data_IF_298292715097
#
_entry.id   IF_298292715097
#
_cell.length_a   1.000
_cell.length_b   1.000
_cell.length_c   1.000
_cell.angle_alpha   90.00
_cell.angle_beta   90.00
_cell.angle_gamma   90.00
#
_symmetry.space_group_name_H-M   'P 1'
#
loop_
_entity.id
_entity.type
_entity.pdbx_description
1 polymer ?
#
# COMPACT_ATOMS: atom_id res chain seq x y z
N UNK A 1 -60.08 7.07 71.14
CA UNK A 1 -58.83 8.20 70.48
C UNK A 1 -58.60 6.90 69.25
N UNK A 2 -59.09 6.56 68.05
CA UNK A 2 -59.09 5.77 66.99
C UNK A 2 -59.65 6.41 65.56
N UNK A 3 -60.21 8.20 65.52
CA UNK A 3 -59.83 8.88 64.41
C UNK A 3 -59.09 9.23 63.70
N UNK A 4 -57.89 9.70 64.87
CA UNK A 4 -56.93 10.13 64.57
C UNK A 4 -55.48 9.54 63.49
N UNK A 5 -55.72 8.30 64.32
CA UNK A 5 -55.09 7.02 63.48
C UNK A 5 -55.38 6.33 62.42
N UNK A 6 -56.78 6.66 62.04
CA UNK A 6 -57.68 6.41 60.79
C UNK A 6 -56.97 6.93 59.57
N UNK A 7 -56.80 8.51 60.35
CA UNK A 7 -56.98 9.75 58.82
C UNK A 7 -55.14 9.45 58.61
N UNK A 8 -54.25 9.65 59.37
CA UNK A 8 -52.79 8.79 59.00
C UNK A 8 -52.28 7.72 58.43
N UNK A 9 -53.46 6.94 58.51
CA UNK A 9 -53.33 5.73 57.35
C UNK A 9 -53.86 5.94 56.29
N UNK A 10 -55.13 6.80 55.97
CA UNK A 10 -55.40 7.01 54.99
C UNK A 10 -54.27 8.01 54.19
N UNK A 11 -53.59 9.25 55.09
CA UNK A 11 -52.93 9.68 54.18
C UNK A 11 -51.62 9.07 53.70
N UNK A 12 -50.71 8.12 54.42
CA UNK A 12 -49.99 7.53 54.26
C UNK A 12 -50.00 6.52 53.07
N UNK A 13 -51.05 5.93 52.93
CA UNK A 13 -51.64 5.00 51.79
C UNK A 13 -51.63 5.90 50.03
N UNK A 14 -51.88 7.11 50.41
CA UNK A 14 -52.10 8.84 48.99
C UNK A 14 -50.73 8.50 48.73
N UNK A 15 -49.61 8.42 49.35
CA UNK A 15 -48.60 8.99 49.35
C UNK A 15 -47.51 7.48 48.38
N UNK A 16 -48.05 6.53 48.46
CA UNK A 16 -47.39 5.47 48.08
C UNK A 16 -47.16 5.19 46.58
N UNK A 17 -48.53 5.88 45.97
CA UNK A 17 -49.37 5.67 44.44
C UNK A 17 -48.45 6.56 43.57
N UNK A 18 -47.67 7.28 44.14
CA UNK A 18 -47.25 8.25 43.37
C UNK A 18 -45.61 7.77 43.07
N UNK A 19 -45.04 6.67 44.03
CA UNK A 19 -43.44 6.44 43.48
C UNK A 19 -43.74 5.24 42.53
N UNK A 20 -44.75 4.84 41.97
CA UNK A 20 -44.75 3.64 41.55
C UNK A 20 -45.35 3.43 40.20
N UNK A 21 -45.09 5.25 39.79
CA UNK A 21 -44.80 5.44 38.00
C UNK A 21 -43.64 6.30 37.94
N UNK A 22 -42.49 5.69 37.81
CA UNK A 22 -41.15 6.27 37.77
C UNK A 22 -40.37 5.44 36.88
N UNK A 23 -41.34 4.66 36.24
CA UNK A 23 -40.19 3.92 34.60
C UNK A 23 -40.44 5.11 33.81
N UNK A 24 -39.54 6.36 33.94
CA UNK A 24 -38.86 7.88 33.17
C UNK A 24 -38.13 6.98 31.99
N UNK A 25 -38.89 5.56 30.85
CA UNK A 25 -37.99 5.87 29.93
C UNK A 25 -37.82 7.21 29.53
N UNK A 26 -36.30 6.89 28.68
CA UNK A 26 -35.65 8.29 28.48
C UNK A 26 -36.44 9.03 27.65
N UNK A 27 -37.00 10.04 28.08
CA UNK A 27 -38.15 10.72 26.70
C UNK A 27 -36.90 11.26 26.02
N UNK A 28 -36.36 11.32 25.38
CA UNK A 28 -34.93 11.77 24.18
C UNK A 28 -35.41 12.60 23.92
N UNK A 29 -35.55 13.94 23.90
CA UNK A 29 -35.59 15.33 24.23
C UNK A 29 -35.63 15.43 22.70
N UNK A 30 -36.71 16.43 21.74
CA UNK A 30 -36.70 16.84 20.36
C UNK A 30 -34.63 17.42 19.98
N UNK A 31 -34.45 17.96 20.97
CA UNK A 31 -33.28 18.26 20.80
C UNK A 31 -32.09 17.21 20.51
N UNK A 32 -32.23 16.00 22.12
CA UNK A 32 -31.58 15.06 21.60
C UNK A 32 -31.52 14.47 20.74
N UNK A 33 -32.77 14.52 20.00
CA UNK A 33 -32.75 13.45 18.87
C UNK A 33 -32.30 14.28 17.33
N UNK A 34 -32.17 15.48 17.62
CA UNK A 34 -31.79 16.32 16.44
C UNK A 34 -30.14 16.25 16.82
N UNK A 35 -29.65 16.57 17.94
CA UNK A 35 -27.98 16.72 17.96
C UNK A 35 -27.72 15.07 17.65
N UNK A 36 -28.13 13.77 17.83
CA UNK A 36 -28.05 12.75 17.42
C UNK A 36 -27.77 12.48 16.01
N UNK A 37 -28.97 13.11 15.34
CA UNK A 37 -28.93 12.93 13.57
C UNK A 37 -28.02 14.07 13.24
N UNK A 38 -27.68 15.48 13.94
CA UNK A 38 -26.06 16.09 13.18
C UNK A 38 -24.74 15.46 13.36
N UNK A 39 -24.53 14.72 14.76
CA UNK A 39 -23.46 14.04 15.07
C UNK A 39 -23.19 12.96 14.18
N UNK A 40 -24.20 11.80 13.82
CA UNK A 40 -24.16 10.51 12.89
C UNK A 40 -24.14 11.71 11.63
N UNK A 41 -24.44 12.66 10.97
CA UNK A 41 -24.18 13.04 9.63
C UNK A 41 -22.84 13.51 9.32
N UNK A 42 -22.40 14.47 10.71
CA UNK A 42 -20.76 14.60 10.79
C UNK A 42 -19.88 13.31 10.65
N UNK A 43 -20.32 12.16 11.72
CA UNK A 43 -19.83 11.35 11.43
C UNK A 43 -19.63 10.46 10.00
N UNK A 44 -20.77 10.17 9.52
CA UNK A 44 -20.75 9.94 7.99
C UNK A 44 -20.15 10.76 6.86
N UNK A 45 -20.16 12.15 7.10
CA UNK A 45 -18.84 12.48 6.55
C UNK A 45 -17.59 13.02 6.65
N UNK A 46 -17.59 12.75 8.09
CA UNK A 46 -15.96 12.45 8.10
C UNK A 46 -15.15 11.17 7.65
N UNK A 47 -16.25 9.87 8.05
CA UNK A 47 -15.60 8.62 7.63
C UNK A 47 -15.42 8.84 6.02
N UNK A 48 -16.48 9.43 5.25
CA UNK A 48 -16.12 9.81 3.54
C UNK A 48 -15.25 10.40 3.28
N UNK A 49 -15.13 11.67 3.94
CA UNK A 49 -13.61 12.27 3.58
C UNK A 49 -11.96 11.14 3.95
N UNK A 50 -12.10 10.27 5.47
CA UNK A 50 -11.14 9.84 5.81
C UNK A 50 -11.17 8.33 4.72
N UNK A 51 -12.38 8.13 4.08
CA UNK A 51 -12.34 7.11 3.19
C UNK A 51 -11.58 7.45 1.84
N UNK A 52 -12.11 8.47 1.31
CA UNK A 52 -11.15 9.08 0.26
C UNK A 52 -9.71 9.49 0.33
N UNK A 53 -9.19 9.93 1.54
CA UNK A 53 -8.20 9.76 1.70
C UNK A 53 -7.21 8.77 1.51
N UNK A 54 -7.83 7.81 2.47
CA UNK A 54 -7.34 6.77 2.40
C UNK A 54 -6.90 5.89 0.91
N UNK A 55 -8.07 6.10 0.26
CA UNK A 55 -7.86 5.29 -0.99
C UNK A 55 -6.78 6.58 -2.06
N UNK A 56 -6.83 7.49 -1.93
CA UNK A 56 -5.68 8.45 -2.54
C UNK A 56 -4.70 7.99 -2.13
N UNK A 57 -4.42 8.08 -0.93
CA UNK A 57 -3.22 7.85 -0.42
C UNK A 57 -2.77 6.32 -0.89
N UNK A 58 -3.52 5.16 -0.96
CA UNK A 58 -2.85 3.73 -1.68
C UNK A 58 -2.75 4.20 -2.76
N UNK A 59 -3.35 4.59 -3.76
CA UNK A 59 -3.02 4.92 -5.47
C UNK A 59 -1.94 5.59 -4.94
N UNK A 60 -1.69 6.48 -4.85
CA UNK A 60 -0.43 7.60 -4.49
C UNK A 60 0.99 6.78 -3.98
N UNK A 61 0.32 5.56 -3.14
CA UNK A 61 1.71 4.85 -2.62
C UNK A 61 1.85 3.68 -3.73
N UNK A 62 1.09 3.25 -4.49
CA UNK A 62 1.15 2.14 -5.25
C UNK A 62 1.71 2.43 -7.03
N UNK A 63 0.97 3.91 -6.89
CA UNK A 63 1.66 4.62 -8.21
C UNK A 63 3.79 5.13 -8.29
N UNK A 64 3.56 5.38 -6.88
CA UNK A 64 5.57 6.03 -6.57
C UNK A 64 6.27 4.11 -6.73
N UNK A 65 5.38 3.15 -6.29
CA UNK A 65 6.03 1.77 -6.24
C UNK A 65 5.86 1.27 -7.58
N UNK A 66 4.96 1.40 -8.07
CA UNK A 66 4.71 0.78 -10.05
C UNK A 66 6.42 2.02 -11.26
N UNK A 67 6.44 3.42 -10.62
CA UNK A 67 7.29 3.98 -10.57
C UNK A 67 9.39 3.85 -10.75
N UNK A 68 9.16 3.26 -9.39
CA UNK A 68 10.28 2.57 -8.43
C UNK A 68 10.62 2.06 -9.70
N UNK A 69 9.94 0.91 -9.47
CA UNK A 69 9.92 -0.52 -10.34
C UNK A 69 10.17 -0.14 -12.22
N UNK A 70 9.67 0.63 -12.66
CA UNK A 70 9.76 0.87 -13.74
C UNK A 70 11.59 1.55 -14.14
N UNK A 71 11.75 2.70 -13.03
CA UNK A 71 13.04 2.89 -13.39
C UNK A 71 14.30 2.04 -12.93
N UNK A 72 13.80 0.85 -12.51
CA UNK A 72 14.74 0.19 -12.08
C UNK A 72 14.96 -0.91 -13.21
N UNK A 73 13.67 -1.59 -13.95
CA UNK A 73 13.70 -2.01 -15.02
C UNK A 73 14.25 -1.15 -15.95
N UNK A 74 14.31 0.06 -16.43
CA UNK A 74 14.75 0.97 -17.43
C UNK A 74 16.30 0.81 -16.94
N UNK A 75 16.82 0.86 -15.97
CA UNK A 75 18.04 1.21 -15.26
C UNK A 75 19.10 -0.30 -15.80
N UNK A 76 18.11 -1.42 -15.79
CA UNK A 76 18.55 -2.70 -15.86
C UNK A 76 19.10 -3.15 -17.40
N UNK A 77 17.92 -2.52 -18.15
CA UNK A 77 18.09 -2.46 -19.19
C UNK A 77 18.89 -1.72 -20.19
N UNK A 78 19.09 -0.84 -19.94
CA UNK A 78 20.70 0.10 -20.24
C UNK A 78 21.71 -0.60 -19.65
N UNK A 79 21.98 -1.36 -18.61
CA UNK A 79 22.99 -1.67 -18.43
C UNK A 79 23.56 -3.35 -19.30
N UNK A 80 22.23 -4.02 -19.47
CA UNK A 80 22.10 -5.13 -20.64
C UNK A 80 22.53 -4.86 -21.98
N UNK A 81 21.78 -3.05 -22.39
CA UNK A 81 22.47 -2.70 -23.64
C UNK A 81 23.81 -2.64 -23.52
N UNK A 82 24.25 -1.99 -22.89
CA UNK A 82 25.78 -1.68 -22.37
C UNK A 82 26.97 -2.64 -22.73
N UNK A 83 26.65 -3.64 -21.77
CA UNK A 83 27.45 -5.22 -21.93
C UNK A 83 27.21 -5.45 -23.75
N UNK A 84 26.05 -5.48 -23.69
CA UNK A 84 26.25 -5.74 -25.51
C UNK A 84 26.81 -5.20 -26.43
N UNK A 85 26.67 -4.18 -26.42
CA UNK A 85 27.57 -2.86 -26.93
C UNK A 85 29.38 -3.32 -27.13
N UNK A 86 29.48 -3.75 -25.61
CA UNK A 86 30.89 -4.34 -24.85
C UNK A 86 30.71 -5.62 -26.12
N UNK A 87 30.33 -6.91 -26.05
CA UNK A 87 30.37 -8.23 -26.58
C UNK A 87 30.28 -7.85 -28.26
N UNK A 88 29.64 -7.30 -28.99
CA UNK A 88 29.83 -6.47 -30.23
C UNK A 88 31.11 -6.23 -30.75
N UNK A 89 31.28 -5.32 -29.78
CA UNK A 89 32.83 -4.54 -29.95
C UNK A 89 33.74 -5.29 -29.98
N UNK A 90 34.01 -6.44 -28.96
CA UNK A 90 34.88 -7.73 -28.68
C UNK A 90 35.19 -8.67 -29.67
N UNK A 91 33.74 -8.98 -30.13
CA UNK A 91 34.05 -9.97 -31.39
C UNK A 91 34.13 -9.24 -32.76
N UNK A 92 33.44 -7.87 -32.43
CA UNK A 92 34.28 -7.55 -34.16
C UNK A 92 35.99 -6.98 -34.27
N UNK A 93 36.18 -6.81 -33.34
CA UNK A 93 37.94 -6.98 -32.92
C UNK A 93 38.15 -8.10 -33.46
N UNK A 94 37.96 -9.35 -32.67
CA UNK A 94 38.53 -10.27 -32.85
C UNK A 94 38.75 -11.34 -34.23
N UNK A 95 37.55 -10.94 -34.72
CA UNK A 95 36.91 -11.41 -36.23
C UNK A 95 37.78 -10.59 -37.10
N UNK A 96 37.94 -8.73 -37.42
CA UNK A 96 38.95 -8.61 -37.72
C UNK A 96 40.59 -8.65 -37.67
N UNK A 97 40.42 -8.78 -36.37
CA UNK A 97 42.01 -8.79 -36.39
C UNK A 97 42.90 -10.63 -36.23
N UNK A 98 41.75 -11.85 -36.16
CA UNK A 98 41.81 -13.03 -36.84
C UNK A 98 42.19 -13.00 -38.35
N UNK A 99 41.15 -11.94 -39.05
CA UNK A 99 41.14 -12.40 -40.30
C UNK A 99 42.25 -11.62 -40.88
N UNK A 100 42.96 -11.01 -40.74
CA UNK A 100 44.54 -9.97 -40.52
C UNK A 100 45.71 -10.67 -40.26
N UNK A 101 45.26 -11.92 -39.49
CA UNK A 101 46.65 -12.70 -39.09
C UNK A 101 47.17 -12.19 -38.24
N UNK A 102 46.74 -10.67 -37.21
CA UNK A 102 47.42 -9.76 -36.33
C UNK A 102 47.27 -10.63 -34.55
N UNK A 103 46.26 -11.61 -34.67
CA UNK A 103 46.06 -11.85 -33.09
C UNK A 103 47.53 -13.28 -32.97
N UNK A 104 48.21 -13.22 -31.82
CA UNK A 104 48.70 -14.65 -31.52
C UNK A 104 47.40 -15.59 -30.99
N UNK A 105 47.94 -16.49 -30.76
CA UNK A 105 47.09 -17.82 -30.17
C UNK A 105 46.11 -17.28 -28.42
N UNK A 106 47.76 -16.69 -27.67
CA UNK A 106 47.57 -16.30 -26.60
C UNK A 106 46.66 -15.14 -26.23
N UNK A 107 46.84 -13.98 -27.59
CA UNK A 107 45.56 -12.78 -27.86
C UNK A 107 43.94 -13.62 -28.14
N UNK A 108 43.79 -14.33 -28.89
CA UNK A 108 42.66 -15.28 -29.24
C UNK A 108 42.40 -15.26 -27.86
N UNK A 109 42.76 -16.61 -26.66
CA UNK A 109 42.29 -16.79 -25.98
C UNK A 109 41.92 -15.80 -24.74
N UNK A 110 42.71 -14.67 -24.76
CA UNK A 110 42.41 -13.58 -23.41
C UNK A 110 40.86 -12.64 -24.42
N UNK A 111 40.64 -12.70 -25.40
CA UNK A 111 39.58 -12.05 -25.77
C UNK A 111 38.58 -13.09 -25.89
N UNK A 112 38.77 -14.27 -25.89
CA UNK A 112 37.18 -15.29 -25.67
C UNK A 112 37.08 -15.25 -23.96
N UNK A 113 37.86 -15.49 -23.37
CA UNK A 113 37.83 -14.95 -21.97
C UNK A 113 37.18 -14.18 -21.39
N UNK A 114 37.77 -12.56 -21.99
CA UNK A 114 36.69 -11.94 -21.49
C UNK A 114 35.24 -11.73 -22.48
N UNK A 115 35.03 -12.31 -23.42
CA UNK A 115 33.41 -12.33 -24.52
C UNK A 115 32.50 -13.60 -23.31
N UNK A 116 33.58 -14.58 -22.87
CA UNK A 116 32.90 -15.60 -21.87
C UNK A 116 32.38 -14.80 -20.43
N UNK A 117 33.39 -13.70 -20.03
CA UNK A 117 33.24 -12.89 -18.95
C UNK A 117 31.84 -12.10 -18.90
N UNK A 118 32.15 -11.59 -20.11
CA UNK A 118 30.67 -10.56 -20.94
C UNK A 118 29.62 -11.31 -20.49
N UNK A 119 29.59 -12.39 -21.54
CA UNK A 119 28.39 -13.06 -21.66
C UNK A 119 27.39 -14.20 -20.22
N UNK A 120 28.46 -14.00 -19.67
CA UNK A 120 28.24 -14.18 -17.88
C UNK A 120 27.34 -13.23 -17.08
N UNK A 121 28.19 -12.04 -17.14
CA UNK A 121 27.36 -10.69 -16.52
C UNK A 121 26.05 -10.58 -17.30
N UNK A 122 25.92 -11.18 -18.41
CA UNK A 122 24.91 -10.32 -19.22
C UNK A 122 23.86 -11.36 -19.15
N UNK A 123 24.20 -12.99 -19.11
CA UNK A 123 23.13 -14.09 -18.50
C UNK A 123 22.32 -13.83 -16.43
N UNK A 124 23.69 -13.38 -16.02
CA UNK A 124 22.70 -13.05 -14.37
C UNK A 124 22.43 -11.65 -14.46
N UNK A 125 22.57 -10.54 -15.01
CA UNK A 125 21.61 -9.33 -15.37
C UNK A 125 20.32 -9.64 -15.89
N UNK A 126 20.24 -10.26 -16.95
CA UNK A 126 18.92 -10.36 -17.67
C UNK A 126 18.51 -11.14 -17.50
N UNK A 127 19.12 -12.52 -16.23
CA UNK A 127 18.21 -13.03 -15.26
C UNK A 127 16.94 -12.06 -14.24
N UNK A 128 17.80 -11.19 -13.67
CA UNK A 128 17.74 -10.38 -12.57
C UNK A 128 16.56 -9.64 -13.19
N UNK A 129 16.28 -8.82 -14.62
CA UNK A 129 15.52 -7.92 -15.27
C UNK A 129 14.45 -9.04 -15.19
N UNK A 130 14.32 -10.25 -15.85
CA UNK A 130 13.40 -10.79 -16.14
C UNK A 130 12.52 -11.42 -14.82
N UNK A 131 13.39 -11.59 -13.46
CA UNK A 131 12.62 -11.52 -12.10
C UNK A 131 11.83 -9.99 -11.76
N UNK A 132 12.42 -9.06 -12.55
CA UNK A 132 11.57 -7.83 -11.97
C UNK A 132 10.31 -7.84 -13.07
N UNK A 133 10.55 -8.11 -14.02
CA UNK A 133 9.04 -8.02 -14.93
C UNK A 133 8.27 -8.85 -14.58
N UNK A 134 8.38 -9.99 -14.01
CA UNK A 134 7.30 -10.69 -12.83
C UNK A 134 7.07 -10.23 -12.07
N UNK A 135 7.77 -9.12 -11.64
CA UNK A 135 6.69 -8.52 -10.34
C UNK A 135 5.93 -7.35 -10.57
N UNK A 136 5.99 -7.07 -11.63
CA UNK A 136 5.36 -5.65 -12.66
C UNK A 136 3.87 -6.36 -12.92
#
# INVERSE_FOLDING_TARGET
MKIGFTFILVLFTSISSLYAQEETLPSETALEKQQRKELKEVRKEVNKREKKEKKEARIEKEAKEAEKLMKEITSKEKDISKIEKQLISVQEKLEKDTQKGKLSPNDIEKMNKKIETLNEKLMKKSKKLEKLKRKK
#
